data_IF_700332716906
#
_entry.id   IF_700332716906
#
_cell.length_a   1.000
_cell.length_b   1.000
_cell.length_c   1.000
_cell.angle_alpha   90.00
_cell.angle_beta   90.00
_cell.angle_gamma   90.00
#
_symmetry.space_group_name_H-M   'P 1'
#
loop_
_entity.id
_entity.type
_entity.pdbx_description
1 polymer ?
#
# COMPACT_ATOMS: atom_id res chain seq x y z
N UNK A 1 0.43 18.34 6.11
CA UNK A 1 0.49 17.66 4.41
C UNK A 1 -0.79 19.47 4.48
N UNK A 2 -0.48 19.66 3.37
CA UNK A 2 -1.53 20.88 2.91
C UNK A 2 -2.73 20.42 2.87
N UNK A 3 -3.67 21.41 4.06
CA UNK A 3 -4.95 20.81 3.41
C UNK A 3 -5.95 20.56 2.19
N UNK A 4 -4.91 21.31 1.25
CA UNK A 4 -5.89 21.00 -0.12
C UNK A 4 -5.39 19.75 -0.87
N UNK A 5 -3.94 19.01 -0.50
CA UNK A 5 -3.14 17.97 -0.83
C UNK A 5 -3.43 16.87 -0.52
N UNK A 6 -4.04 15.77 -0.91
CA UNK A 6 -4.76 14.58 -0.93
C UNK A 6 -3.40 13.31 -0.85
N UNK A 7 -2.51 13.00 -0.23
CA UNK A 7 -1.68 12.41 0.52
C UNK A 7 -2.55 11.20 1.16
N UNK A 8 -2.00 9.90 0.26
CA UNK A 8 -2.60 8.85 0.77
C UNK A 8 -1.21 7.28 0.85
N UNK A 9 -1.11 7.52 2.30
CA UNK A 9 -0.66 5.40 2.40
C UNK A 9 -1.46 4.78 3.10
N UNK A 10 -2.52 4.88 3.78
CA UNK A 10 -3.58 4.22 4.16
C UNK A 10 -4.44 5.30 4.33
N UNK A 11 -5.80 4.35 4.13
CA UNK A 11 -7.19 5.09 3.45
C UNK A 11 -7.85 3.84 3.87
N UNK A 12 -9.41 4.61 4.40
CA UNK A 12 -10.66 3.55 3.95
C UNK A 12 -11.84 4.19 2.90
N UNK A 13 -12.10 2.71 2.48
CA UNK A 13 -13.25 3.00 1.45
C UNK A 13 -14.45 2.13 2.14
N UNK A 14 -16.02 1.98 0.98
CA UNK A 14 -16.81 0.82 1.68
C UNK A 14 -16.25 -0.11 0.83
N UNK A 15 -16.95 -1.86 1.24
CA UNK A 15 -16.77 -2.91 0.39
C UNK A 15 -17.21 -2.57 -0.64
N UNK A 16 -18.38 -2.07 -1.23
CA UNK A 16 -18.97 -2.16 -2.52
C UNK A 16 -17.55 -1.32 -3.85
N UNK A 17 -17.17 -0.55 -3.31
CA UNK A 17 -16.25 0.45 -3.98
C UNK A 17 -14.68 -0.31 -3.77
N UNK A 18 -14.45 -0.95 -2.97
CA UNK A 18 -13.21 -2.14 -3.08
C UNK A 18 -13.33 -3.16 -4.03
N UNK A 19 -14.10 -3.64 -3.86
CA UNK A 19 -15.02 -5.41 -4.67
C UNK A 19 -15.62 -5.24 -5.49
N UNK A 20 -15.79 -4.17 -6.28
CA UNK A 20 -17.13 -4.44 -6.77
C UNK A 20 -17.44 -5.45 -7.90
N UNK A 21 -17.02 -6.03 -8.06
CA UNK A 21 -17.32 -7.36 -8.87
C UNK A 21 -17.55 -8.77 -7.95
N UNK A 22 -17.48 -8.39 -6.52
CA UNK A 22 -18.32 -9.19 -5.80
C UNK A 22 -19.47 -8.75 -4.96
N UNK A 23 -20.12 -7.78 -5.70
CA UNK A 23 -21.30 -7.55 -5.47
C UNK A 23 -22.28 -8.43 -5.82
N UNK A 24 -23.26 -8.67 -4.90
CA UNK A 24 -24.28 -9.45 -5.53
C UNK A 24 -25.74 -9.32 -4.49
N UNK A 25 -27.18 -9.53 -4.87
CA UNK A 25 -27.97 -9.32 -4.62
C UNK A 25 -28.47 -9.57 -3.07
N UNK A 26 -27.27 -10.74 -2.70
CA UNK A 26 -28.11 -11.44 -1.55
C UNK A 26 -26.84 -11.08 -0.30
N UNK A 27 -25.90 -10.15 -0.81
CA UNK A 27 -24.91 -9.96 0.13
C UNK A 27 -25.40 -8.83 1.58
N UNK A 28 -25.43 -9.00 2.77
CA UNK A 28 -25.78 -8.26 3.83
C UNK A 28 -25.71 -7.00 3.53
N UNK A 29 -26.42 -5.66 3.84
CA UNK A 29 -26.61 -4.37 3.61
C UNK A 29 -25.18 -3.38 4.38
N UNK A 30 -25.14 -4.02 5.62
CA UNK A 30 -23.69 -4.29 6.72
C UNK A 30 -22.58 -4.13 5.97
N UNK A 31 -22.12 -5.32 5.00
CA UNK A 31 -20.73 -5.50 4.40
C UNK A 31 -20.79 -4.78 3.34
N UNK A 32 -21.92 -4.84 2.37
CA UNK A 32 -21.43 -3.34 1.56
C UNK A 32 -21.02 -2.14 1.84
N UNK A 33 -21.84 -1.45 3.00
CA UNK A 33 -21.27 -0.20 3.57
C UNK A 33 -20.44 -0.40 4.98
N UNK A 34 -19.89 -1.65 5.23
CA UNK A 34 -18.43 -1.87 5.75
C UNK A 34 -17.37 -0.63 5.63
N UNK A 35 -16.35 -0.60 6.52
CA UNK A 35 -15.13 -0.12 6.14
C UNK A 35 -13.97 -1.00 5.69
N UNK A 36 -13.71 -0.70 4.76
CA UNK A 36 -12.22 -1.37 4.54
C UNK A 36 -10.58 -0.59 4.58
N UNK A 37 -9.84 -1.42 4.89
CA UNK A 37 -8.61 -0.53 4.99
C UNK A 37 -7.64 -0.93 3.76
N UNK A 38 -7.53 0.00 3.39
CA UNK A 38 -7.15 0.01 1.99
C UNK A 38 -5.31 0.54 1.85
N UNK A 39 -3.90 0.26 1.52
CA UNK A 39 -2.42 0.57 1.12
C UNK A 39 -2.19 0.12 -0.28
N UNK A 40 -1.21 0.49 -0.53
CA UNK A 40 -0.15 -0.28 -1.51
C UNK A 40 0.00 -1.72 -1.61
N UNK A 41 -0.62 -2.54 -2.64
CA UNK A 41 -0.59 -3.86 -2.22
C UNK A 41 1.03 -4.85 -2.57
N UNK A 42 1.73 -3.92 -3.09
CA UNK A 42 3.19 -4.20 -3.04
C UNK A 42 3.23 -5.22 -4.14
N UNK A 43 2.35 -5.37 -5.12
CA UNK A 43 2.28 -6.15 -6.41
C UNK A 43 3.04 -7.26 -6.40
N UNK A 44 3.20 -8.61 -6.48
CA UNK A 44 4.36 -9.21 -7.24
C UNK A 44 4.66 -9.29 -8.53
N UNK A 45 3.44 -8.66 -9.52
CA UNK A 45 3.86 -7.99 -10.75
C UNK A 45 3.39 -6.71 -10.88
N UNK A 46 4.25 -5.88 -10.30
CA UNK A 46 3.67 -4.48 -10.25
C UNK A 46 3.70 -3.64 -11.48
N UNK A 47 2.81 -2.92 -11.89
CA UNK A 47 2.78 -2.14 -13.51
C UNK A 47 3.17 -1.18 -13.06
N UNK A 48 3.29 -0.82 -11.81
CA UNK A 48 3.66 0.60 -11.36
C UNK A 48 5.25 1.10 -11.59
N UNK A 49 6.22 -0.54 -11.59
CA UNK A 49 7.55 -0.43 -11.61
C UNK A 49 7.56 -0.59 -13.24
N UNK A 50 7.25 -1.12 -13.77
CA UNK A 50 6.78 -1.31 -15.17
C UNK A 50 7.06 -0.04 -16.09
N UNK A 51 5.89 0.75 -16.06
CA UNK A 51 6.12 2.17 -16.70
C UNK A 51 7.10 3.39 -16.07
N UNK A 52 7.87 3.06 -14.79
CA UNK A 52 8.64 4.51 -14.24
C UNK A 52 9.94 4.67 -15.26
N UNK A 53 10.50 5.45 -15.90
CA UNK A 53 11.31 5.59 -16.84
C UNK A 53 12.60 6.05 -16.33
N UNK A 54 12.37 6.26 -14.92
CA UNK A 54 13.58 6.33 -14.45
C UNK A 54 14.29 4.91 -13.24
N UNK A 55 13.42 4.35 -13.42
CA UNK A 55 13.22 3.10 -12.08
C UNK A 55 13.28 3.72 -10.93
N UNK A 56 12.53 4.61 -10.54
CA UNK A 56 12.70 4.98 -9.44
C UNK A 56 12.13 4.53 -8.56
N UNK A 57 10.52 3.85 -8.79
CA UNK A 57 9.83 2.77 -8.42
C UNK A 57 10.58 1.28 -8.94
N UNK A 58 10.75 0.82 -8.09
CA UNK A 58 11.06 -0.75 -8.34
C UNK A 58 11.05 -2.19 -6.90
N UNK A 59 10.81 -2.85 -7.51
CA UNK A 59 10.74 -4.23 -6.56
C UNK A 59 11.68 -4.36 -6.05
N UNK A 60 12.34 -4.96 -4.64
CA UNK A 60 13.10 -5.35 -3.57
C UNK A 60 13.34 -6.90 -3.60
N UNK A 61 14.27 -7.34 -3.22
CA UNK A 61 14.55 -8.61 -3.29
C UNK A 61 13.52 -9.21 -2.60
N UNK A 62 12.89 -8.91 -1.27
CA UNK A 62 12.02 -9.17 0.26
C UNK A 62 10.57 -9.06 -0.67
N UNK A 63 10.53 -8.97 -2.21
CA UNK A 63 9.35 -8.32 -2.72
C UNK A 63 8.19 -7.09 -2.06
N UNK A 64 9.13 -6.31 -1.41
CA UNK A 64 8.59 -5.15 -1.08
C UNK A 64 9.09 -4.07 -2.72
N UNK A 65 7.62 -3.70 -2.49
CA UNK A 65 7.50 -2.59 -4.12
C UNK A 65 8.06 -0.77 -3.18
N UNK A 66 9.29 -0.10 -3.71
CA UNK A 66 9.47 1.31 -3.01
C UNK A 66 9.92 1.93 -4.14
N UNK A 67 9.82 2.75 -3.38
CA UNK A 67 10.29 4.24 -4.33
C UNK A 67 11.19 4.98 -4.02
N UNK A 68 12.49 5.92 -4.63
CA UNK A 68 13.56 6.40 -4.64
C UNK A 68 13.23 8.04 -4.81
N UNK A 69 12.86 8.55 -4.08
CA UNK A 69 11.86 10.18 -4.51
C UNK A 69 13.85 10.89 -5.37
N UNK A 70 15.13 10.56 -5.05
CA UNK A 70 15.88 11.07 -5.70
C UNK A 70 16.34 10.77 -7.03
N UNK A 71 15.45 10.11 -7.75
CA UNK A 71 15.08 9.21 -8.92
C UNK A 71 13.65 9.66 -9.36
N UNK A 72 13.00 10.39 -8.75
CA UNK A 72 11.97 10.53 -8.86
C UNK A 72 11.62 11.84 -9.93
N UNK A 73 11.54 12.05 -11.20
CA UNK A 73 10.94 13.34 -12.23
C UNK A 73 9.68 13.91 -12.02
N UNK A 74 8.58 12.88 -11.05
CA UNK A 74 7.49 13.42 -11.24
C UNK A 74 6.28 13.19 -12.30
N UNK A 75 6.67 11.82 -13.20
CA UNK A 75 6.18 12.13 -14.57
C UNK A 75 4.48 11.59 -13.90
N UNK A 76 4.21 10.61 -13.06
CA UNK A 76 3.15 10.32 -12.46
C UNK A 76 2.58 8.98 -13.33
N UNK A 77 3.45 8.66 -14.51
CA UNK A 77 2.94 7.36 -14.87
C UNK A 77 2.54 5.91 -13.77
N UNK A 78 3.07 5.95 -12.98
CA UNK A 78 3.37 5.24 -12.00
C UNK A 78 1.68 5.37 -11.11
N UNK A 79 1.27 6.27 -11.20
CA UNK A 79 0.18 6.81 -10.73
C UNK A 79 -1.51 5.98 -11.59
N UNK A 80 -1.21 6.49 -12.71
CA UNK A 80 -1.92 6.56 -13.88
C UNK A 80 -1.93 4.52 -14.44
N UNK A 81 -0.64 3.85 -13.91
CA UNK A 81 -0.32 2.61 -14.19
C UNK A 81 -0.89 1.85 -12.64
N UNK A 82 -1.03 2.72 -11.50
CA UNK A 82 -1.89 1.67 -10.35
C UNK A 82 -3.34 1.39 -10.44
N UNK A 83 -4.23 0.59 -10.45
CA UNK A 83 -4.80 -0.33 -10.80
C UNK A 83 -5.51 -0.06 -9.13
N UNK A 84 -5.17 0.46 -8.32
CA UNK A 84 -5.40 0.37 -6.78
C UNK A 84 -5.67 1.87 -6.33
N UNK A 85 -5.22 2.70 -6.58
CA UNK A 85 -4.86 4.65 -6.42
C UNK A 85 -3.92 4.87 -5.56
N UNK A 86 -3.14 3.57 -5.25
CA UNK A 86 -1.95 3.07 -3.58
C UNK A 86 -0.87 4.67 -4.07
N UNK A 87 -1.30 5.50 -5.06
CA UNK A 87 -0.22 6.75 -5.21
C UNK A 87 -0.39 8.00 -5.03
N UNK A 88 0.01 8.64 -4.51
CA UNK A 88 -0.09 9.98 -4.74
C UNK A 88 1.06 11.17 -4.44
N UNK A 89 0.81 11.93 -4.99
CA UNK A 89 1.88 12.77 -5.70
C UNK A 89 1.65 14.60 -4.88
N UNK A 90 3.18 14.83 -4.56
CA UNK A 90 3.19 15.98 -4.06
C UNK A 90 3.33 16.98 -4.76
N UNK A 91 2.31 17.74 -4.92
CA UNK A 91 1.90 18.98 -5.99
C UNK A 91 2.98 20.20 -5.08
N UNK A 92 3.06 19.96 -4.07
CA UNK A 92 3.62 21.09 -2.59
C UNK A 92 4.62 20.76 -2.22
N UNK A 93 5.44 21.63 -1.11
CA UNK A 93 6.37 20.90 -0.63
C UNK A 93 5.86 20.52 0.34
N UNK A 94 5.78 19.37 1.41
CA UNK A 94 5.44 18.81 2.55
C UNK A 94 5.89 19.04 3.61
N UNK A 95 6.89 19.66 3.62
CA UNK A 95 7.97 19.83 4.52
C UNK A 95 7.50 20.92 5.80
N UNK A 96 6.66 22.15 5.40
CA UNK A 96 6.55 23.25 6.40
C UNK A 96 5.62 22.37 7.14
N UNK A 97 5.09 21.97 6.58
CA UNK A 97 3.97 21.37 7.49
C UNK A 97 3.91 19.36 7.99
N UNK A 98 5.23 19.25 7.99
CA UNK A 98 5.66 18.39 9.12
C UNK A 98 6.49 18.75 10.15
N UNK A 99 5.62 18.79 11.49
CA UNK A 99 6.23 19.08 12.39
C UNK A 99 6.98 18.44 13.52
N UNK A 100 7.13 17.01 13.10
CA UNK A 100 8.10 16.08 13.86
C UNK A 100 8.82 14.94 12.77
N UNK A 101 9.74 15.67 12.56
CA UNK A 101 10.66 14.76 11.40
C UNK A 101 10.87 13.93 12.12
N UNK A 102 10.65 12.49 11.55
CA UNK A 102 11.63 10.89 11.35
C UNK A 102 12.98 11.21 11.02
N UNK A 103 14.07 10.85 11.80
CA UNK A 103 15.39 11.13 11.15
C UNK A 103 15.65 9.91 10.31
N UNK A 104 15.14 8.60 10.40
CA UNK A 104 15.13 7.89 9.52
C UNK A 104 14.50 7.61 8.51
N UNK A 105 14.00 7.99 8.41
CA UNK A 105 12.93 8.47 7.38
C UNK A 105 12.98 9.45 5.81
N UNK A 106 13.34 9.08 4.82
CA UNK A 106 13.99 10.11 3.63
C UNK A 106 12.33 11.36 3.54
N UNK A 107 13.19 12.35 3.86
CA UNK A 107 12.44 13.50 3.54
C UNK A 107 11.75 13.77 2.44
N UNK A 108 10.20 13.68 2.25
CA UNK A 108 9.98 13.90 0.91
C UNK A 108 9.97 15.31 0.48
N UNK A 109 10.11 15.86 -0.77
CA UNK A 109 9.99 17.01 -1.91
C UNK A 109 8.71 17.20 -2.68
N UNK A 110 8.67 18.40 -2.89
CA UNK A 110 7.95 18.43 -4.08
C UNK A 110 7.92 17.86 -5.47
N UNK A 111 7.02 17.78 -5.74
CA UNK A 111 6.94 17.01 -7.51
C UNK A 111 7.71 15.69 -7.78
N UNK A 112 7.75 15.04 -5.99
CA UNK A 112 7.59 13.32 -6.20
C UNK A 112 6.55 12.53 -5.91
N UNK A 113 6.56 11.13 -6.24
CA UNK A 113 5.25 10.57 -5.86
C UNK A 113 5.33 9.64 -4.78
N UNK A 114 4.45 9.20 -3.67
CA UNK A 114 4.82 8.92 -2.43
C UNK A 114 3.94 7.48 -2.58
N UNK A 115 3.96 6.70 -1.78
CA UNK A 115 3.18 5.11 -1.67
C UNK A 115 3.50 4.94 -0.01
N UNK A 116 2.70 4.37 0.20
CA UNK A 116 2.80 2.94 1.54
C UNK A 116 3.94 2.43 1.15
N UNK A 117 5.12 2.08 2.02
CA UNK A 117 6.70 1.61 2.00
C UNK A 117 6.52 0.25 2.84
N UNK A 118 5.68 0.00 3.56
CA UNK A 118 5.90 -1.62 4.21
C UNK A 118 6.82 -0.59 6.06
N UNK A 119 6.94 0.44 5.80
CA UNK A 119 8.03 1.09 7.04
C UNK A 119 9.17 0.33 6.64
N UNK A 120 9.39 0.54 5.36
CA UNK A 120 10.75 -0.34 4.97
C UNK A 120 12.66 -0.15 6.03
N UNK A 121 12.34 1.41 6.78
CA UNK A 121 13.06 1.61 7.88
C UNK A 121 13.34 0.92 9.18
N UNK A 122 11.72 0.85 9.60
CA UNK A 122 11.25 -0.32 10.54
C UNK A 122 11.87 -1.49 10.53
N UNK A 123 11.26 -2.21 9.40
CA UNK A 123 11.80 -3.08 9.05
C UNK A 123 13.63 -3.41 8.89
N UNK A 124 14.36 -2.77 8.28
CA UNK A 124 15.42 -3.00 8.99
C UNK A 124 15.84 -2.76 10.16
N UNK A 125 15.29 -2.12 11.06
CA UNK A 125 15.51 -2.33 12.42
C UNK A 125 14.71 -3.62 13.43
N UNK A 126 14.32 -4.69 12.19
CA UNK A 126 13.73 -5.62 12.68
C UNK A 126 12.52 -5.19 13.60
N UNK A 127 11.66 -4.06 13.49
CA UNK A 127 10.63 -3.88 14.03
C UNK A 127 8.91 -4.03 12.91
N UNK A 128 7.74 -4.23 13.28
CA UNK A 128 6.46 -4.39 12.59
C UNK A 128 6.31 -3.21 11.76
N UNK A 129 5.68 -2.68 10.95
CA UNK A 129 5.16 -1.83 10.18
C UNK A 129 4.42 -0.82 11.17
N UNK A 130 4.53 0.55 11.26
CA UNK A 130 3.60 1.06 12.16
C UNK A 130 2.54 1.12 12.47
N UNK A 131 1.54 0.85 11.18
CA UNK A 131 0.23 0.54 11.26
C UNK A 131 -0.11 -0.91 11.59
N UNK A 132 0.46 -2.13 11.66
CA UNK A 132 0.46 -3.41 12.29
C UNK A 132 0.97 -3.05 13.85
N UNK A 133 1.78 -2.84 14.22
CA UNK A 133 2.01 -2.66 15.80
C UNK A 133 0.47 -1.69 16.15
N UNK A 134 -0.33 -0.75 15.47
CA UNK A 134 -1.18 0.21 16.27
C UNK A 134 -2.48 -0.55 16.10
N UNK A 135 -2.32 -1.46 14.98
CA UNK A 135 -3.80 -2.08 14.72
C UNK A 135 -4.15 -3.48 16.18
N UNK A 136 -3.33 -3.30 17.41
CA UNK A 136 -3.90 -4.23 17.96
C UNK A 136 -3.88 -5.88 17.36
N UNK A 137 -3.33 -6.68 16.13
CA UNK A 137 -3.71 -7.88 15.88
C UNK A 137 -4.50 -7.41 14.94
N UNK A 138 -5.51 -6.62 14.43
CA UNK A 138 -6.11 -6.33 13.10
C UNK A 138 -5.32 -6.43 11.66
N UNK A 139 -4.58 -6.36 12.02
CA UNK A 139 -3.49 -6.47 10.82
C UNK A 139 -2.12 -7.28 10.70
N UNK A 140 -1.78 -8.62 10.04
CA UNK A 140 -1.03 -9.39 10.21
C UNK A 140 0.30 -9.17 9.46
N UNK A 141 1.49 -9.14 9.64
CA UNK A 141 2.65 -8.79 8.57
C UNK A 141 3.70 -10.10 8.27
N UNK A 142 4.43 -10.03 7.46
CA UNK A 142 5.24 -11.29 6.94
C UNK A 142 5.77 -11.65 6.15
N UNK A 143 6.53 -12.70 5.84
CA UNK A 143 7.23 -12.97 4.41
C UNK A 143 6.36 -14.44 3.86
N UNK A 144 5.93 -13.87 2.49
CA UNK A 144 4.81 -14.90 2.49
C UNK A 144 5.84 -16.64 2.34
N UNK A 145 7.06 -16.42 1.51
CA UNK A 145 7.90 -17.12 1.19
C UNK A 145 8.51 -18.17 2.87
N UNK A 146 8.11 -17.35 3.77
CA UNK A 146 8.42 -18.68 5.10
C UNK A 146 7.58 -19.29 5.85
N UNK A 147 7.20 -20.04 5.64
CA UNK A 147 6.34 -21.14 5.92
C UNK A 147 6.03 -21.31 7.45
N UNK A 148 6.98 -20.87 8.29
CA UNK A 148 6.58 -20.39 9.66
C UNK A 148 6.16 -19.18 9.92
N UNK A 149 5.84 -17.80 8.99
CA UNK A 149 5.71 -16.52 9.17
C UNK A 149 3.80 -16.64 9.52
N UNK A 150 3.89 -16.00 10.76
CA UNK A 150 2.25 -15.58 11.16
C UNK A 150 1.28 -15.63 9.93
N UNK A 151 1.67 -14.92 8.81
CA UNK A 151 0.79 -14.57 8.03
C UNK A 151 0.54 -15.61 6.77
N UNK A 152 1.34 -16.86 6.74
CA UNK A 152 0.86 -17.63 6.29
C UNK A 152 -0.01 -18.38 7.04
N UNK A 153 0.69 -18.85 8.29
CA UNK A 153 -0.68 -19.56 9.15
C UNK A 153 -2.26 -18.89 8.86
N UNK A 154 -2.31 -17.35 8.84
CA UNK A 154 -3.52 -16.56 9.02
C UNK A 154 -3.96 -17.13 7.70
N UNK A 155 -3.59 -17.19 6.52
CA UNK A 155 -3.78 -17.54 5.29
C UNK A 155 -3.89 -19.07 5.40
N UNK A 156 -3.24 -19.59 5.86
CA UNK A 156 -4.07 -20.86 5.96
C UNK A 156 -5.26 -21.75 6.66
N UNK A 157 -5.40 -20.78 7.68
CA UNK A 157 -6.46 -20.97 8.66
C UNK A 157 -7.97 -20.05 8.62
N UNK A 158 -8.18 -19.40 7.53
CA UNK A 158 -8.96 -18.23 7.59
C UNK A 158 -9.35 -17.97 5.98
N UNK A 159 -10.36 -17.72 5.40
CA UNK A 159 -10.69 -17.43 3.84
C UNK A 159 -10.64 -16.19 3.68
N UNK A 160 -10.08 -15.92 2.24
CA UNK A 160 -9.37 -14.33 2.34
C UNK A 160 -9.69 -13.98 0.67
N UNK A 161 -9.62 -13.33 0.54
CA UNK A 161 -9.70 -12.01 -0.84
C UNK A 161 -9.14 -11.19 -1.00
N UNK A 162 -8.70 -11.01 -2.41
CA UNK A 162 -7.76 -9.86 -3.05
C UNK A 162 -8.40 -8.97 -3.44
N UNK A 163 -7.86 -7.76 -3.94
CA UNK A 163 -8.36 -6.63 -4.90
C UNK A 163 -8.01 -6.52 -6.01
N UNK A 164 -9.10 -7.05 -7.52
CA UNK A 164 -9.00 -6.86 -8.54
C UNK A 164 -7.66 -8.53 -8.66
N UNK A 165 -7.96 -9.63 -8.92
CA UNK A 165 -7.46 -11.02 -9.13
C UNK A 165 -7.44 -10.81 -10.89
N UNK A 166 -8.09 -10.76 -11.22
CA UNK A 166 -8.20 -10.71 -12.55
C UNK A 166 -7.25 -9.74 -13.61
N UNK A 167 -6.63 -8.53 -12.96
CA UNK A 167 -5.13 -7.72 -13.47
C UNK A 167 -4.19 -8.52 -13.50
N UNK A 168 -4.24 -9.75 -12.77
CA UNK A 168 -3.40 -10.14 -12.59
C UNK A 168 -1.47 -9.44 -12.06
N UNK A 169 -2.01 -8.83 -11.26
CA UNK A 169 -1.36 -7.70 -10.31
C UNK A 169 -0.60 -8.76 -9.47
N UNK A 170 -1.40 -9.80 -8.84
CA UNK A 170 -0.56 -10.40 -7.84
C UNK A 170 -1.16 -9.55 -6.44
N UNK A 171 -1.38 -9.06 -5.60
CA UNK A 171 -1.60 -8.23 -4.88
C UNK A 171 -0.72 -8.99 -3.78
N UNK A 172 0.10 -8.56 -2.86
CA UNK A 172 0.34 -9.11 -1.66
C UNK A 172 -0.51 -8.74 -0.13
N UNK A 173 -1.63 -7.45 -0.58
CA UNK A 173 -2.21 -7.62 0.62
C UNK A 173 -3.51 -8.48 0.35
N UNK A 174 -4.08 -9.02 1.67
CA UNK A 174 -5.11 -10.10 1.69
C UNK A 174 -6.17 -9.45 2.63
N UNK A 175 -7.58 -9.58 2.67
CA UNK A 175 -8.52 -9.62 3.04
C UNK A 175 -9.56 -11.04 4.01
N UNK A 176 -9.05 -10.84 5.15
CA UNK A 176 -9.74 -12.49 5.78
C UNK A 176 -11.04 -12.13 6.13
N UNK A 177 -12.42 -12.41 5.61
CA UNK A 177 -13.64 -12.17 5.27
C UNK A 177 -14.41 -13.40 6.03
#
# INVERSE_FOLDING_TARGET
IPGNQDVKWIWTDKYAHVFPDDVNAYMPEKFLHGDFLLLCNHCENPPCVRVCPTAATFKREDGIVVMDPHRCIGCRFCMAGCPFGARSFNFRDPQPYVKDVNPEFPMRTRGVVEKCTFCTERLAQGKLPACVEASEGAMIFGDLNDPGSPVRQALSENFTIRRKPTLGTQPGVYYII
#
